data_IF_357709823815
#
_entry.id   IF_357709823815
#
_cell.length_a   1.000
_cell.length_b   1.000
_cell.length_c   1.000
_cell.angle_alpha   90.00
_cell.angle_beta   90.00
_cell.angle_gamma   90.00
#
_symmetry.space_group_name_H-M   'P 1'
#
loop_
_entity.id
_entity.type
_entity.pdbx_description
1 polymer ?
#
# COMPACT_ATOMS: atom_id res chain seq x y z
N UNK A 1 5.50 -1.22 1.85
CA UNK A 1 6.16 -2.26 1.62
C UNK A 1 5.70 -3.79 1.91
N UNK A 2 5.62 -3.56 4.12
CA UNK A 2 5.18 -4.96 4.52
C UNK A 2 4.20 -5.54 3.95
N UNK A 3 3.22 -5.21 3.28
CA UNK A 3 1.92 -5.07 2.52
C UNK A 3 2.33 -6.20 1.42
N UNK A 4 3.56 -5.29 0.75
CA UNK A 4 3.90 -6.01 -0.71
C UNK A 4 4.79 -7.18 -0.74
N UNK A 5 5.65 -7.63 1.02
CA UNK A 5 6.50 -8.09 0.27
C UNK A 5 8.03 -7.36 0.62
N UNK A 6 7.62 -6.15 0.43
CA UNK A 6 9.09 -5.08 0.22
C UNK A 6 9.75 -4.59 1.00
N UNK A 7 9.17 -4.91 2.18
CA UNK A 7 10.08 -4.44 3.49
C UNK A 7 11.45 -5.24 3.73
N UNK A 8 12.47 -4.46 3.71
CA UNK A 8 14.18 -4.59 4.26
C UNK A 8 14.31 -5.29 5.59
N UNK A 9 13.42 -4.31 6.83
CA UNK A 9 13.56 -4.91 8.23
C UNK A 9 13.79 -6.75 8.14
N UNK A 10 15.19 -7.05 8.67
CA UNK A 10 15.15 -8.55 8.68
C UNK A 10 15.63 -9.16 10.11
N UNK A 11 15.96 -10.44 10.44
CA UNK A 11 16.31 -10.65 11.38
C UNK A 11 15.56 -10.52 12.96
N UNK A 12 14.32 -10.60 12.65
CA UNK A 12 13.18 -10.43 13.82
C UNK A 12 12.10 -11.76 13.59
N UNK A 13 11.68 -12.36 14.67
CA UNK A 13 10.92 -13.64 14.37
C UNK A 13 9.61 -12.94 14.43
N UNK A 14 9.02 -11.80 14.82
CA UNK A 14 7.31 -11.15 14.86
C UNK A 14 7.67 -10.98 13.49
N UNK A 15 8.58 -10.32 12.69
CA UNK A 15 8.12 -10.31 11.28
C UNK A 15 8.12 -11.11 10.44
N UNK A 16 8.64 -12.44 10.25
CA UNK A 16 8.87 -13.58 10.28
C UNK A 16 7.42 -13.97 10.27
N UNK A 17 6.94 -14.35 11.13
CA UNK A 17 5.32 -14.58 11.97
C UNK A 17 4.03 -13.37 10.62
N UNK A 18 4.56 -12.06 10.58
CA UNK A 18 4.15 -11.48 10.04
C UNK A 18 3.73 -11.42 8.76
N UNK A 19 4.84 -11.82 7.71
CA UNK A 19 5.03 -12.25 6.59
C UNK A 19 4.20 -13.40 6.65
N UNK A 20 4.66 -14.38 7.29
CA UNK A 20 3.95 -15.75 7.36
C UNK A 20 2.01 -15.61 7.24
N UNK A 21 2.07 -14.53 8.27
CA UNK A 21 0.29 -14.20 7.93
C UNK A 21 -0.15 -13.83 6.44
N UNK A 22 0.75 -12.54 6.25
CA UNK A 22 0.21 -12.39 4.64
C UNK A 22 0.19 -13.57 4.03
N UNK A 23 1.44 -13.97 3.68
CA UNK A 23 1.15 -15.09 2.70
C UNK A 23 -0.07 -16.07 2.91
N UNK A 24 -0.28 -16.33 4.16
CA UNK A 24 -1.53 -17.03 3.85
C UNK A 24 -2.64 -16.49 3.88
N UNK A 25 -2.67 -15.38 4.04
CA UNK A 25 -3.96 -14.28 3.68
C UNK A 25 -4.11 -14.19 1.98
N UNK A 26 -2.83 -13.73 1.64
CA UNK A 26 -2.78 -14.12 0.37
C UNK A 26 -2.67 -15.14 -0.59
N UNK A 27 -2.64 -16.02 -0.03
CA UNK A 27 -3.09 -17.35 -0.15
C UNK A 27 -4.45 -17.74 -0.64
N UNK A 28 -5.33 -17.57 0.38
CA UNK A 28 -7.00 -17.05 0.48
C UNK A 28 -7.44 -16.30 -0.46
N UNK A 29 -6.86 -15.00 -0.67
CA UNK A 29 -7.58 -14.46 -1.53
C UNK A 29 -7.25 -14.51 -3.11
N UNK A 30 -6.17 -15.45 -3.44
CA UNK A 30 -5.62 -16.02 -4.73
C UNK A 30 -6.44 -16.93 -4.82
N UNK A 31 -7.00 -18.15 -4.32
CA UNK A 31 -7.88 -19.33 -4.02
C UNK A 31 -9.49 -18.35 -4.28
N UNK A 32 -9.69 -17.62 -3.80
CA UNK A 32 -11.10 -16.77 -4.24
C UNK A 32 -11.00 -16.20 -5.34
N UNK A 33 -10.04 -16.49 -6.24
CA UNK A 33 -9.88 -15.53 -7.58
C UNK A 33 -10.79 -16.37 -8.74
N UNK A 34 -11.20 -15.79 -9.48
CA UNK A 34 -12.12 -16.23 -10.62
C UNK A 34 -10.84 -16.60 -11.39
N UNK A 35 -11.01 -18.38 -12.41
CA UNK A 35 -9.61 -18.78 -12.72
C UNK A 35 -8.97 -18.40 -14.05
N UNK A 36 -9.48 -17.06 -14.98
CA UNK A 36 -8.93 -16.22 -15.73
C UNK A 36 -8.35 -15.33 -14.92
N UNK A 37 -8.78 -15.14 -13.79
CA UNK A 37 -7.47 -13.88 -12.69
C UNK A 37 -6.11 -14.44 -12.35
N UNK A 38 -6.62 -16.16 -11.57
CA UNK A 38 -5.76 -16.74 -11.21
C UNK A 38 -4.29 -16.95 -12.03
N UNK A 39 -4.59 -17.04 -13.53
CA UNK A 39 -3.91 -17.75 -14.90
C UNK A 39 -3.32 -15.98 -15.01
N UNK A 40 -2.97 -15.39 -14.58
CA UNK A 40 -2.73 -13.84 -14.30
C UNK A 40 -1.57 -13.67 -12.96
N UNK A 41 -2.21 -14.19 -12.21
CA UNK A 41 -0.80 -14.28 -10.74
C UNK A 41 0.11 -15.47 -10.82
N UNK A 42 0.78 -15.40 -11.13
CA UNK A 42 1.40 -17.15 -11.35
C UNK A 42 2.25 -17.56 -9.89
N UNK A 43 3.21 -16.52 -9.59
CA UNK A 43 3.32 -16.51 -7.95
C UNK A 43 2.26 -16.87 -7.01
N UNK A 44 2.37 -18.23 -6.99
CA UNK A 44 1.81 -19.15 -5.70
C UNK A 44 2.96 -18.90 -4.60
N UNK A 45 3.54 -18.37 -4.23
CA UNK A 45 4.74 -18.85 -2.85
C UNK A 45 4.94 -17.38 -2.57
N UNK A 46 4.79 -16.34 -3.28
CA UNK A 46 4.92 -15.07 -2.13
C UNK A 46 3.87 -13.80 -2.73
N UNK A 47 3.25 -14.39 -3.66
CA UNK A 47 2.27 -13.38 -4.05
C UNK A 47 2.89 -12.32 -4.59
N UNK A 48 3.60 -11.72 -4.87
CA UNK A 48 4.15 -10.60 -4.92
C UNK A 48 3.23 -9.95 -6.21
N UNK A 49 3.27 -10.27 -7.44
CA UNK A 49 2.38 -9.28 -8.77
C UNK A 49 0.80 -9.17 -7.61
N UNK A 50 0.10 -9.93 -7.22
CA UNK A 50 -1.16 -10.09 -6.96
C UNK A 50 -1.09 -9.09 -5.13
N UNK A 51 0.34 -8.84 -4.14
CA UNK A 51 0.25 -7.54 -3.44
C UNK A 51 0.48 -6.38 -3.77
N UNK A 52 0.88 -6.41 -4.98
CA UNK A 52 1.30 -4.95 -5.78
C UNK A 52 -0.30 -4.38 -5.86
N UNK A 53 -0.48 -5.35 -7.01
CA UNK A 53 -1.84 -5.02 -7.33
C UNK A 53 -2.89 -4.31 -6.24
N UNK A 54 -2.90 -5.19 -5.34
CA UNK A 54 -3.65 -4.98 -4.61
C UNK A 54 -3.44 -4.00 -3.26
N UNK A 55 -2.48 -3.65 -3.53
CA UNK A 55 -2.04 -1.96 -2.93
C UNK A 55 -2.27 -1.32 -3.59
N UNK A 56 -2.03 -1.00 -4.80
CA UNK A 56 -2.63 0.16 -5.96
C UNK A 56 -3.70 0.05 -5.76
N UNK A 57 -4.83 -1.11 -5.63
CA UNK A 57 -6.31 -1.21 -5.34
C UNK A 57 -6.67 -0.41 -4.36
N UNK A 58 -5.94 -0.46 -3.10
CA UNK A 58 -6.72 -0.41 -1.61
C UNK A 58 -5.55 0.91 -1.65
N UNK A 59 -4.77 2.08 -1.93
CA UNK A 59 -4.09 2.18 -1.01
C UNK A 59 -4.41 3.94 -0.98
N UNK A 60 -5.67 4.11 -1.33
CA UNK A 60 -6.56 5.23 -1.32
C UNK A 60 -7.47 5.58 0.10
N UNK A 61 -7.78 4.50 0.32
CA UNK A 61 -8.41 3.98 1.66
C UNK A 61 -7.77 3.85 2.84
N UNK A 62 -6.29 2.96 2.46
CA UNK A 62 -5.43 2.92 3.45
C UNK A 62 -5.09 4.56 4.04
N UNK A 63 -4.66 5.45 2.85
CA UNK A 63 -4.40 6.38 3.42
C UNK A 63 -5.67 7.32 3.51
N UNK A 64 -6.37 7.21 3.48
CA UNK A 64 -7.66 7.68 4.49
C UNK A 64 -7.41 7.45 5.57
N UNK A 65 -7.77 5.92 5.93
CA UNK A 65 -7.90 5.71 7.21
C UNK A 65 -6.42 6.23 8.38
N UNK A 66 -5.45 5.93 7.70
CA UNK A 66 -4.15 6.62 8.26
C UNK A 66 -4.31 7.74 8.37
N UNK A 67 -4.17 8.71 7.82
CA UNK A 67 -5.14 9.98 7.65
C UNK A 67 -6.39 10.62 8.72
N UNK A 68 -7.27 9.96 9.09
CA UNK A 68 -8.90 10.13 9.96
C UNK A 68 -8.52 10.85 10.85
N UNK A 69 -7.44 10.88 11.69
CA UNK A 69 -6.99 11.84 12.83
C UNK A 69 -5.93 12.76 12.60
N UNK A 70 -5.76 13.48 11.25
CA UNK A 70 -4.40 13.96 11.24
C UNK A 70 -5.29 15.55 10.95
N UNK A 71 -6.14 15.98 11.83
CA UNK A 71 -6.58 17.70 11.70
C UNK A 71 -5.70 18.39 11.82
N UNK A 72 -6.18 19.34 11.49
CA UNK A 72 -5.34 20.61 11.24
C UNK A 72 -4.15 20.61 10.21
N UNK A 73 -3.65 19.53 9.63
CA UNK A 73 -2.39 18.76 9.41
C UNK A 73 -2.47 19.06 7.66
N UNK A 74 -1.75 19.27 7.10
CA UNK A 74 -1.66 19.44 5.50
C UNK A 74 0.00 18.69 5.34
N UNK A 75 0.05 17.95 4.45
CA UNK A 75 1.45 17.50 3.53
C UNK A 75 2.41 18.69 3.29
N UNK A 76 3.26 18.40 3.32
CA UNK A 76 4.10 19.53 2.87
C UNK A 76 4.56 19.96 1.49
N UNK A 77 4.23 18.75 0.80
CA UNK A 77 4.66 19.50 -0.73
C UNK A 77 3.23 19.79 -1.10
N UNK A 78 3.05 20.62 -2.17
CA UNK A 78 1.84 20.95 -3.47
C UNK A 78 2.06 19.72 -3.97
N UNK A 79 1.06 18.96 -3.85
CA UNK A 79 0.39 17.89 -4.66
C UNK A 79 -0.57 17.59 -5.27
N UNK A 80 -1.53 18.09 -4.42
CA UNK A 80 -3.03 18.91 -4.99
C UNK A 80 -3.46 19.14 -6.32
N UNK A 81 -3.97 19.13 -7.39
CA UNK A 81 -4.27 20.03 -8.79
C UNK A 81 -3.15 20.11 -9.29
N UNK A 82 -2.42 19.13 -9.61
CA UNK A 82 -1.38 19.22 -10.56
C UNK A 82 -0.23 20.31 -10.12
N UNK A 83 -0.04 19.88 -8.80
CA UNK A 83 1.14 21.07 -7.50
C UNK A 83 0.53 21.81 -7.86
N UNK A 84 -0.49 22.35 -7.86
CA UNK A 84 -0.64 24.67 -7.76
C UNK A 84 -1.83 24.23 -6.30
N UNK A 85 -2.42 22.97 -5.35
CA UNK A 85 -2.03 23.46 -4.25
C UNK A 85 -2.07 22.11 -3.10
N UNK A 86 -2.34 23.07 -2.11
CA UNK A 86 -1.76 21.99 -0.80
C UNK A 86 -2.73 20.83 -0.20
N UNK A 87 -2.66 20.21 0.50
CA UNK A 87 -4.03 19.41 0.78
C UNK A 87 -4.69 20.28 1.55
N UNK A 88 -5.01 19.83 2.29
CA UNK A 88 -6.46 20.45 3.53
C UNK A 88 -6.93 18.95 5.11
N UNK A 89 -6.39 19.87 5.82
CA UNK A 89 -6.79 19.62 7.07
C UNK A 89 -6.32 18.06 7.58
N UNK A 90 -6.67 17.25 6.91
CA UNK A 90 -6.59 15.94 6.91
C UNK A 90 -5.34 15.10 6.07
N UNK A 91 -4.56 16.14 5.58
CA UNK A 91 -3.59 15.69 4.67
C UNK A 91 -4.16 14.88 3.07
N UNK A 92 -5.15 15.48 3.12
CA UNK A 92 -5.91 14.88 1.46
C UNK A 92 -6.17 16.06 0.75
N UNK A 93 -6.30 15.86 -0.59
CA UNK A 93 -6.61 16.38 -1.77
C UNK A 93 -8.37 16.59 -1.59
N UNK A 94 -9.07 17.57 -2.32
CA UNK A 94 -10.16 16.99 -2.19
C UNK A 94 -10.58 16.14 -3.31
N UNK A 95 -10.06 15.84 -4.36
CA UNK A 95 -10.50 14.61 -4.75
C UNK A 95 -10.06 12.95 -4.35
N UNK A 96 -9.65 13.16 -2.87
CA UNK A 96 -9.54 12.29 -2.07
C UNK A 96 -8.20 11.46 -2.59
N UNK A 97 -7.88 11.82 -3.52
CA UNK A 97 -6.30 11.10 -3.96
C UNK A 97 -5.36 10.66 -2.96
N UNK A 98 -4.15 10.05 -2.85
CA UNK A 98 -2.98 9.68 -1.76
C UNK A 98 -2.14 11.41 -2.74
N UNK A 99 -1.38 12.11 -2.01
CA UNK A 99 -0.84 13.09 -2.17
C UNK A 99 0.85 12.84 -1.89
N UNK A 100 1.29 11.29 -1.91
CA UNK A 100 2.46 10.92 -1.91
C UNK A 100 2.76 9.70 -2.31
N UNK A 101 3.36 9.86 -3.39
CA UNK A 101 4.34 8.37 -3.90
C UNK A 101 5.64 7.86 -3.62
N UNK A 102 5.90 7.89 -2.21
CA UNK A 102 6.29 7.61 -1.33
C UNK A 102 7.03 6.09 -1.21
N UNK A 103 5.29 5.64 -1.67
CA UNK A 103 5.41 4.08 -1.53
C UNK A 103 5.65 3.36 -2.98
N UNK A 104 6.04 4.37 -4.08
CA UNK A 104 6.64 3.86 -5.64
C UNK A 104 7.81 3.93 -5.17
N UNK A 105 8.99 4.43 -3.99
CA UNK A 105 10.21 4.88 -3.81
C UNK A 105 10.90 3.59 -3.20
N UNK A 106 11.95 2.81 -3.80
CA UNK A 106 12.13 2.00 -2.86
C UNK A 106 12.91 2.17 -1.43
N UNK A 107 12.62 0.96 -0.88
CA UNK A 107 12.72 1.38 0.69
C UNK A 107 13.78 1.80 1.23
N UNK A 108 15.13 1.83 0.45
CA UNK A 108 16.41 1.84 1.10
C UNK A 108 16.65 3.64 0.93
N UNK A 109 15.96 4.29 0.23
CA UNK A 109 16.09 5.66 -0.31
C UNK A 109 14.97 6.69 0.00
N UNK A 110 14.07 6.03 1.06
CA UNK A 110 13.00 6.53 1.49
C UNK A 110 13.57 7.27 2.90
#
# INVERSE_FOLDING_TARGET
DIVRGRDLYSGNKKKERLEGNLKNIFGKIHGELPEAAKTHYTDTTDYFQLREDWWEANRIKVWKAMTCGASGSNYFRRTCSNDQNTTQNNCQCIGQTVPTYFDYVPQYLR
#
